data_IF_435050325466
#
_entry.id   IF_435050325466
#
_cell.length_a   1.000
_cell.length_b   1.000
_cell.length_c   1.000
_cell.angle_alpha   90.00
_cell.angle_beta   90.00
_cell.angle_gamma   90.00
#
_symmetry.space_group_name_H-M   'P 1'
#
loop_
_entity.id
_entity.type
_entity.pdbx_description
1 polymer ?
#
# COMPACT_ATOMS: atom_id res chain seq x y z
N UNK A 1 10.22 23.92 -2.81
CA UNK A 1 10.06 22.45 -3.13
C UNK A 1 10.96 21.79 -2.43
N UNK A 2 10.44 20.58 -1.65
CA UNK A 2 11.35 19.78 -0.65
C UNK A 2 11.94 18.95 -2.35
N UNK A 3 13.01 18.87 -2.53
CA UNK A 3 13.92 17.73 -3.63
C UNK A 3 13.45 16.53 -3.67
N UNK A 4 12.80 15.85 -4.49
CA UNK A 4 12.58 14.29 -4.29
C UNK A 4 13.68 13.22 -4.06
N UNK A 5 14.24 12.45 -3.34
CA UNK A 5 15.17 11.67 -3.01
C UNK A 5 15.99 11.15 -3.98
N UNK A 6 14.34 10.69 -5.30
CA UNK A 6 15.54 10.50 -6.61
C UNK A 6 14.74 10.70 -7.62
N UNK A 7 15.64 10.79 -8.73
CA UNK A 7 15.07 10.33 -10.44
C UNK A 7 13.65 9.71 -10.26
N UNK A 8 13.61 8.67 -9.82
CA UNK A 8 12.76 7.55 -10.12
C UNK A 8 11.50 7.94 -9.81
N UNK A 9 11.68 8.54 -8.56
CA UNK A 9 9.96 9.43 -7.59
C UNK A 9 9.83 10.38 -8.55
N UNK A 10 10.00 10.89 -9.76
CA UNK A 10 9.43 11.86 -10.70
C UNK A 10 8.77 11.06 -11.96
N UNK A 11 7.61 10.14 -11.73
CA UNK A 11 7.01 9.81 -12.55
C UNK A 11 5.42 9.87 -12.80
N UNK A 12 5.10 9.52 -13.67
CA UNK A 12 3.28 9.80 -13.99
C UNK A 12 2.83 8.32 -13.96
N UNK A 13 1.60 8.44 -13.06
CA UNK A 13 1.17 7.26 -12.63
C UNK A 13 -0.01 7.18 -13.07
N UNK A 14 -1.00 5.86 -14.16
CA UNK A 14 -1.94 6.24 -14.79
C UNK A 14 -3.07 5.88 -13.57
N UNK A 15 -4.22 6.75 -13.56
CA UNK A 15 -4.98 6.47 -12.66
C UNK A 15 -6.02 5.86 -12.95
N UNK A 16 -6.78 4.48 -12.43
CA UNK A 16 -8.09 3.94 -12.26
C UNK A 16 -9.26 4.87 -12.03
N UNK A 17 -10.13 4.93 -12.81
CA UNK A 17 -11.74 4.94 -12.71
C UNK A 17 -12.18 6.06 -11.58
N UNK A 18 -12.06 4.83 -11.03
CA UNK A 18 -12.35 4.96 -9.07
C UNK A 18 -11.75 5.77 -8.67
N UNK A 19 -10.23 5.77 -9.02
CA UNK A 19 -9.72 6.55 -7.75
C UNK A 19 -9.26 7.70 -8.70
N UNK A 20 -9.92 8.05 -9.59
CA UNK A 20 -9.60 9.54 -10.80
C UNK A 20 -10.74 9.95 -9.71
N UNK A 21 -12.20 9.66 -9.50
CA UNK A 21 -13.26 9.87 -9.01
C UNK A 21 -13.04 10.32 -7.96
N UNK A 22 -12.50 9.61 -6.87
CA UNK A 22 -12.22 9.99 -5.54
C UNK A 22 -11.46 10.67 -5.25
N UNK A 23 -10.03 11.37 -6.44
CA UNK A 23 -9.17 12.62 -6.65
C UNK A 23 -10.36 13.85 -6.78
N UNK A 24 -10.65 13.57 -7.46
CA UNK A 24 -11.34 14.73 -8.05
C UNK A 24 -12.85 15.55 -6.83
N UNK A 25 -13.29 14.82 -6.34
CA UNK A 25 -14.13 14.98 -4.94
C UNK A 25 -12.91 15.21 -4.01
N UNK A 26 -11.89 15.42 -4.18
CA UNK A 26 -10.58 15.49 -2.46
C UNK A 26 -10.43 17.02 -3.12
N UNK A 27 -10.09 17.01 -4.40
CA UNK A 27 -9.35 18.17 -5.54
C UNK A 27 -10.97 19.56 -5.03
N UNK A 28 -12.42 18.88 -5.48
CA UNK A 28 -13.44 20.03 -5.12
C UNK A 28 -13.28 20.47 -4.08
N UNK A 29 -12.81 19.50 -2.56
CA UNK A 29 -12.78 20.82 -1.32
C UNK A 29 -11.66 21.31 -1.03
N UNK A 30 -10.66 21.41 -1.81
CA UNK A 30 -9.19 21.66 -1.52
C UNK A 30 -9.30 23.10 -2.49
N UNK A 31 -8.89 23.86 -1.80
CA UNK A 31 -8.18 24.96 -3.10
C UNK A 31 -6.47 24.95 -2.99
N UNK A 32 -6.43 23.36 -2.70
CA UNK A 32 -4.74 23.93 -2.96
C UNK A 32 -4.20 22.92 -4.38
N UNK A 33 -3.06 23.13 -4.98
CA UNK A 33 -2.70 22.78 -6.01
C UNK A 33 -2.36 21.62 -5.90
N UNK A 34 -2.36 20.81 -4.83
CA UNK A 34 -1.69 19.59 -4.00
C UNK A 34 -2.54 18.78 -3.95
N UNK A 35 -3.15 17.56 -4.07
CA UNK A 35 -4.30 16.59 -3.69
C UNK A 35 -4.36 16.06 -2.48
N UNK A 36 -3.11 15.92 -2.06
CA UNK A 36 -3.09 15.62 -0.33
C UNK A 36 -1.99 17.17 0.15
N UNK A 37 -2.82 18.16 0.94
CA UNK A 37 -2.28 19.20 1.37
C UNK A 37 -2.57 19.36 3.07
N UNK A 38 -1.51 20.11 3.92
CA UNK A 38 -2.03 20.62 4.87
C UNK A 38 -3.11 21.67 5.08
N UNK A 39 -3.65 22.43 6.19
CA UNK A 39 -4.13 23.28 6.51
C UNK A 39 -3.86 24.79 5.46
N UNK A 40 -2.96 25.04 5.02
CA UNK A 40 -2.25 26.22 4.57
C UNK A 40 -1.75 26.00 2.90
N UNK A 41 -2.15 24.98 2.45
CA UNK A 41 -2.30 24.11 1.05
C UNK A 41 -0.95 23.58 1.05
N UNK A 42 0.19 23.32 1.55
CA UNK A 42 1.21 23.24 1.41
C UNK A 42 1.10 21.26 1.50
N UNK A 43 2.32 20.52 0.93
CA UNK A 43 2.82 19.41 0.69
C UNK A 43 2.78 19.08 2.32
N UNK A 44 1.95 17.48 2.71
CA UNK A 44 2.75 17.41 4.19
C UNK A 44 3.52 16.66 4.38
N UNK A 45 4.58 17.45 5.48
CA UNK A 45 5.65 16.93 6.05
C UNK A 45 5.39 15.47 6.53
N UNK A 46 6.35 14.90 6.48
CA UNK A 46 6.68 13.57 7.20
C UNK A 46 5.76 13.17 8.26
N UNK A 47 5.73 14.32 9.36
CA UNK A 47 5.32 13.75 10.98
C UNK A 47 3.89 14.32 10.59
N UNK A 48 3.00 15.03 10.09
CA UNK A 48 1.87 15.28 9.54
C UNK A 48 1.09 14.23 8.44
N UNK A 49 1.73 13.42 7.44
CA UNK A 49 1.34 12.36 7.31
C UNK A 49 1.50 11.30 8.53
N UNK A 50 2.93 11.19 8.73
CA UNK A 50 2.70 9.69 10.12
C UNK A 50 1.87 10.02 11.00
N UNK A 51 1.14 11.38 11.50
CA UNK A 51 -0.49 11.54 12.28
C UNK A 51 -1.29 10.84 11.48
N UNK A 52 -2.03 11.56 10.64
CA UNK A 52 -2.80 11.51 9.42
C UNK A 52 -3.17 9.90 9.65
N UNK A 53 -1.97 8.95 9.25
CA UNK A 53 -1.64 7.93 8.97
C UNK A 53 -2.09 6.89 10.49
N UNK A 54 -1.71 7.39 11.95
CA UNK A 54 -2.14 6.90 13.43
C UNK A 54 -3.79 6.82 13.03
N UNK A 55 -4.36 8.07 12.44
CA UNK A 55 -5.95 7.43 12.61
C UNK A 55 -6.55 6.71 11.68
N UNK A 56 -5.83 5.98 10.82
CA UNK A 56 -6.37 5.11 9.93
C UNK A 56 -5.86 3.59 11.00
N UNK A 57 -4.56 3.33 11.66
CA UNK A 57 -4.64 2.66 12.26
C UNK A 57 -4.79 2.08 13.92
N UNK A 58 -5.09 3.60 14.26
CA UNK A 58 -6.21 3.36 15.41
C UNK A 58 -7.61 2.82 14.96
N UNK A 59 -7.68 2.52 13.99
CA UNK A 59 -9.29 1.68 13.40
C UNK A 59 -8.94 0.38 13.45
N UNK A 60 -7.91 -0.12 13.86
CA UNK A 60 -7.43 -1.41 13.62
C UNK A 60 -8.00 -1.91 14.96
N UNK A 61 -8.79 -3.66 14.27
CA UNK A 61 -9.28 -3.89 16.06
C UNK A 61 -8.14 -5.46 16.42
N UNK A 62 -7.24 -4.81 16.77
CA UNK A 62 -6.22 -5.59 17.30
C UNK A 62 -6.23 -5.58 18.73
N UNK A 63 -5.35 -6.49 19.13
CA UNK A 63 -5.13 -6.21 20.74
C UNK A 63 -3.76 -5.36 20.56
N UNK A 64 -3.62 -4.45 21.38
CA UNK A 64 -2.29 -3.50 21.45
C UNK A 64 -2.64 -2.83 22.90
N UNK A 65 -1.54 -3.15 23.05
CA UNK A 65 -0.76 -2.15 24.73
C UNK A 65 -1.61 -0.82 25.00
N UNK A 66 -2.09 -0.39 25.88
CA UNK A 66 -2.38 0.75 26.06
C UNK A 66 -2.48 1.20 27.48
N UNK A 67 -2.45 2.35 28.21
CA UNK A 67 -2.26 3.19 29.14
C UNK A 67 -3.63 3.63 30.08
N UNK A 68 -4.08 3.56 30.99
CA UNK A 68 -4.79 3.92 31.71
C UNK A 68 -4.21 4.73 33.13
N UNK A 69 -4.44 5.56 33.73
CA UNK A 69 -4.47 7.02 34.60
C UNK A 69 -5.63 6.09 35.53
N UNK A 70 -4.92 6.02 36.86
CA UNK A 70 -5.84 5.32 37.95
C UNK A 70 -5.44 5.89 39.30
N UNK A 71 -5.57 6.38 40.36
CA UNK A 71 -5.25 6.65 41.35
C UNK A 71 -3.81 7.27 41.78
N UNK A 72 -3.48 8.12 41.01
CA UNK A 72 -2.30 8.69 40.18
C UNK A 72 -1.13 8.34 39.81
N UNK A 73 -1.42 7.33 39.11
CA UNK A 73 -0.34 5.99 37.78
C UNK A 73 -1.05 6.07 36.95
N UNK A 74 0.10 5.80 36.19
CA UNK A 74 -0.18 4.83 34.62
C UNK A 74 -0.28 3.24 34.76
N UNK A 75 -1.07 2.95 34.69
CA UNK A 75 -1.48 1.66 34.60
C UNK A 75 -1.42 0.86 33.20
N UNK A 76 -0.92 0.11 32.61
CA UNK A 76 -0.35 -0.03 31.37
C UNK A 76 -1.32 -1.66 31.51
N UNK A 77 -2.27 -1.94 30.59
CA UNK A 77 -3.06 -2.90 30.65
C UNK A 77 -3.18 -3.15 28.74
N UNK A 78 -3.76 -4.38 28.13
CA UNK A 78 -4.02 -4.89 27.27
C UNK A 78 -5.49 -4.04 26.35
N UNK A 79 -5.59 -3.65 25.79
CA UNK A 79 -7.17 -3.10 24.85
C UNK A 79 -7.33 -4.35 23.94
N UNK A 80 -8.39 -5.00 24.27
CA UNK A 80 -8.75 -5.25 23.17
C UNK A 80 -10.15 -4.81 22.11
N UNK A 81 -9.80 -4.30 21.10
CA UNK A 81 -10.78 -3.79 20.42
C UNK A 81 -11.72 -4.85 20.05
N UNK A 82 -13.43 -4.66 19.12
CA UNK A 82 -14.35 -5.36 18.96
C UNK A 82 -14.39 -4.91 17.35
N UNK A 83 -14.49 -5.88 16.44
CA UNK A 83 -14.43 -4.82 15.19
C UNK A 83 -16.08 -4.82 14.93
N UNK A 84 -16.54 -3.29 14.39
CA UNK A 84 -17.74 -2.46 14.56
C UNK A 84 -18.15 -1.60 15.67
N UNK A 85 -17.03 -1.80 16.69
CA UNK A 85 -17.55 -0.86 18.25
C UNK A 85 -16.85 0.37 17.75
N UNK A 86 -17.64 1.10 19.14
CA UNK A 86 -16.89 2.62 18.92
C UNK A 86 -15.50 2.44 19.89
N UNK A 87 -14.73 3.04 19.64
CA UNK A 87 -13.52 3.25 20.99
C UNK A 87 -14.17 4.08 21.89
N UNK A 88 -13.91 3.54 23.35
CA UNK A 88 -14.20 3.73 25.03
C UNK A 88 -13.72 5.35 24.72
N UNK A 89 -12.73 5.81 24.62
CA UNK A 89 -11.60 7.24 24.73
C UNK A 89 -12.16 8.42 23.27
N UNK A 90 -12.54 7.77 22.67
CA UNK A 90 -13.04 8.59 21.11
C UNK A 90 -13.90 7.95 20.69
N UNK A 91 -15.45 8.66 20.89
CA UNK A 91 -16.27 7.85 20.09
C UNK A 91 -16.46 7.96 18.36
N UNK A 92 -15.99 9.18 17.87
CA UNK A 92 -15.31 9.29 16.34
C UNK A 92 -14.52 8.03 16.03
N UNK A 93 -14.06 7.42 16.27
CA UNK A 93 -13.43 5.78 15.83
C UNK A 93 -14.32 4.53 16.37
N UNK A 94 -14.53 4.27 15.17
CA UNK A 94 -15.12 3.12 15.06
C UNK A 94 -13.77 1.74 14.43
N UNK A 95 -13.74 0.97 15.39
CA UNK A 95 -13.01 0.04 14.63
C UNK A 95 -13.68 -1.18 13.79
N UNK A 96 -12.81 -0.87 12.42
CA UNK A 96 -13.36 -0.68 10.91
C UNK A 96 -12.49 -1.78 10.22
N UNK A 97 -11.18 -2.03 10.14
CA UNK A 97 -9.99 -2.95 10.47
C UNK A 97 -9.49 -4.14 11.21
N UNK A 98 -9.61 -5.10 10.78
CA UNK A 98 -9.40 -6.30 11.15
C UNK A 98 -7.66 -6.87 10.84
N UNK A 99 -7.02 -5.98 10.21
CA UNK A 99 -6.00 -6.29 10.52
C UNK A 99 -4.83 -5.06 9.59
N UNK A 100 -3.46 -5.40 10.10
CA UNK A 100 -2.31 -4.07 10.33
C UNK A 100 -2.55 -3.40 8.97
N UNK A 101 -2.20 -1.89 8.60
CA UNK A 101 -2.08 -1.86 7.38
C UNK A 101 -0.60 -0.58 7.45
N UNK A 102 0.30 -0.65 6.39
CA UNK A 102 1.33 0.10 6.83
C UNK A 102 1.03 0.92 5.18
N UNK A 103 1.66 1.87 4.58
CA UNK A 103 2.35 2.25 3.17
C UNK A 103 2.68 1.49 2.44
N UNK A 104 3.86 1.04 3.05
CA UNK A 104 5.19 -0.14 2.43
C UNK A 104 3.97 -1.43 2.02
N UNK A 105 3.09 -1.73 2.85
CA UNK A 105 2.27 -3.11 2.61
C UNK A 105 1.32 -2.96 1.78
N UNK A 106 0.75 -1.33 1.87
CA UNK A 106 0.10 -1.27 0.35
C UNK A 106 1.01 -1.17 -1.28
N UNK A 107 2.19 -0.64 -0.55
CA UNK A 107 2.96 -0.78 -2.00
C UNK A 107 3.49 -1.81 -2.47
N UNK A 108 3.29 -2.86 -1.21
CA UNK A 108 3.93 -4.46 -1.78
C UNK A 108 2.83 -4.85 -2.40
N UNK A 109 1.30 -5.08 -1.94
CA UNK A 109 0.46 -5.49 -2.74
C UNK A 109 -0.08 -4.97 -3.70
N UNK A 110 0.48 -3.64 -4.05
CA UNK A 110 -0.04 -2.70 -5.29
C UNK A 110 1.06 -3.75 -6.34
N UNK A 111 2.12 -3.19 -6.14
CA UNK A 111 3.51 -4.19 -6.74
C UNK A 111 3.23 -5.89 -7.06
N UNK A 112 3.04 -6.68 -6.07
CA UNK A 112 2.16 -8.08 -6.15
C UNK A 112 1.36 -8.58 -6.94
N UNK A 113 0.07 -7.29 -6.87
CA UNK A 113 -0.52 -7.49 -8.17
C UNK A 113 -0.57 -7.53 -9.51
N UNK A 114 0.13 -6.02 -9.82
CA UNK A 114 0.95 -5.76 -11.42
C UNK A 114 1.64 -6.97 -11.54
N UNK A 115 2.28 -7.73 -10.75
CA UNK A 115 2.99 -9.31 -11.42
C UNK A 115 1.88 -9.90 -11.48
N UNK A 116 1.28 -10.42 -10.55
CA UNK A 116 0.41 -11.74 -11.02
C UNK A 116 -0.67 -11.22 -12.47
N UNK A 117 -0.64 -10.12 -12.91
CA UNK A 117 -1.79 -9.28 -13.92
C UNK A 117 -0.53 -9.84 -14.82
N UNK A 118 0.50 -10.09 -14.90
CA UNK A 118 1.63 -10.31 -15.77
C UNK A 118 1.90 -8.87 -16.73
N UNK A 119 2.05 -7.84 -16.02
CA UNK A 119 2.71 -6.49 -16.32
C UNK A 119 4.19 -6.77 -16.28
N UNK A 120 4.65 -6.17 -17.08
CA UNK A 120 6.29 -6.65 -17.69
C UNK A 120 7.26 -5.81 -16.11
N UNK A 121 8.24 -6.29 -15.83
CA UNK A 121 8.96 -6.10 -14.69
C UNK A 121 9.58 -4.49 -14.67
N UNK A 122 9.91 -3.69 -16.41
CA UNK A 122 9.94 -2.54 -16.55
C UNK A 122 9.22 -1.80 -16.20
N UNK A 123 8.11 -1.96 -16.14
CA UNK A 123 6.42 -1.37 -16.10
C UNK A 123 6.04 -1.33 -14.68
N UNK A 124 6.51 -2.14 -14.02
CA UNK A 124 6.07 -2.55 -12.74
C UNK A 124 7.32 -1.53 -11.61
N UNK A 125 8.47 -1.58 -12.43
CA UNK A 125 9.46 -0.48 -12.39
C UNK A 125 8.92 0.75 -11.60
N UNK A 126 8.93 0.81 -13.12
CA UNK A 126 8.76 2.66 -13.49
C UNK A 126 7.29 2.72 -12.25
N UNK A 127 6.51 2.28 -12.50
CA UNK A 127 4.79 2.99 -11.51
C UNK A 127 5.40 2.05 -10.29
N UNK A 128 6.20 1.82 -9.20
CA UNK A 128 6.37 1.62 -8.16
C UNK A 128 7.57 2.54 -8.02
N UNK A 129 8.02 3.37 -8.92
CA UNK A 129 9.47 3.89 -8.68
C UNK A 129 10.69 3.61 -7.96
N UNK A 130 10.83 2.88 -8.10
CA UNK A 130 12.03 1.61 -8.44
C UNK A 130 13.29 1.70 -8.89
N UNK A 131 14.18 3.19 -8.11
CA UNK A 131 15.68 3.49 -8.87
C UNK A 131 16.20 2.20 -9.39
N UNK A 132 16.84 1.29 -8.60
CA UNK A 132 16.93 -0.54 -8.93
C UNK A 132 16.10 -1.13 -9.14
N UNK A 133 16.46 -1.81 -10.71
CA UNK A 133 15.93 -2.82 -10.76
C UNK A 133 15.85 -4.48 -9.63
N UNK A 134 16.35 -4.33 -9.57
CA UNK A 134 16.81 -5.82 -8.34
C UNK A 134 15.99 -5.54 -7.91
N UNK A 135 15.09 -4.54 -6.82
CA UNK A 135 14.11 -4.86 -5.90
C UNK A 135 12.77 -5.12 -6.85
N UNK A 136 12.84 -5.07 -7.82
CA UNK A 136 11.35 -5.12 -8.45
C UNK A 136 11.68 -7.00 -8.71
N UNK A 137 12.79 -7.25 -9.32
CA UNK A 137 12.77 -8.70 -9.77
C UNK A 137 13.28 -9.45 -9.05
N UNK A 138 13.40 -8.90 -7.49
CA UNK A 138 13.21 -9.89 -6.32
C UNK A 138 11.75 -10.02 -5.53
N UNK A 139 11.07 -9.25 -6.33
CA UNK A 139 9.62 -9.42 -6.00
C UNK A 139 8.73 -10.19 -6.94
N UNK A 140 9.47 -9.91 -8.28
CA UNK A 140 8.89 -10.49 -9.05
C UNK A 140 9.48 -12.03 -8.86
N UNK A 141 10.81 -12.22 -8.48
CA UNK A 141 10.83 -13.95 -8.68
C UNK A 141 10.41 -14.82 -7.19
N UNK A 142 10.08 -14.23 -5.66
CA UNK A 142 9.24 -14.08 -4.97
C UNK A 142 7.91 -14.26 -5.53
N UNK A 143 7.07 -13.82 -6.52
CA UNK A 143 5.82 -13.80 -6.39
C UNK A 143 5.50 -14.98 -7.26
N UNK A 144 6.40 -14.64 -8.27
CA UNK A 144 6.22 -16.46 -9.24
C UNK A 144 6.29 -17.65 -8.29
N UNK A 145 7.82 -17.83 -7.44
CA UNK A 145 7.45 -18.88 -6.92
C UNK A 145 6.79 -19.45 -5.97
N UNK A 146 5.66 -18.39 -5.14
CA UNK A 146 4.83 -18.93 -4.36
C UNK A 146 3.63 -19.16 -5.29
N UNK A 147 3.84 -19.83 -6.45
CA UNK A 147 2.60 -19.81 -7.73
C UNK A 147 3.38 -21.16 -8.62
N UNK A 148 4.24 -21.61 -8.35
CA UNK A 148 4.34 -22.84 -9.05
C UNK A 148 3.01 -23.37 -10.29
N UNK A 149 1.85 -23.44 -9.73
CA UNK A 149 0.79 -23.92 -10.61
C UNK A 149 0.57 -22.93 -11.89
N UNK A 150 1.19 -22.19 -11.91
CA UNK A 150 0.79 -21.04 -12.73
C UNK A 150 1.79 -21.05 -13.55
N UNK A 151 3.12 -21.77 -13.16
CA UNK A 151 4.22 -21.69 -14.66
C UNK A 151 4.29 -22.77 -15.34
N UNK A 152 3.57 -23.97 -14.94
CA UNK A 152 3.67 -25.67 -15.43
C UNK A 152 2.97 -25.73 -16.74
N UNK A 153 2.06 -24.46 -16.87
CA UNK A 153 1.31 -24.54 -18.10
C UNK A 153 2.27 -23.87 -19.24
N UNK A 154 2.84 -23.08 -18.70
CA UNK A 154 3.62 -22.15 -19.68
C UNK A 154 4.89 -22.76 -20.31
N UNK A 155 5.64 -23.96 -18.91
CA UNK A 155 6.16 -24.97 -19.45
C UNK A 155 5.91 -25.81 -20.50
N UNK A 156 4.50 -26.52 -19.90
CA UNK A 156 4.43 -27.10 -21.09
C UNK A 156 4.11 -26.86 -22.70
N UNK A 157 3.59 -25.78 -22.54
CA UNK A 157 3.21 -24.59 -23.59
C UNK A 157 4.90 -24.71 -24.51
N UNK A 158 5.68 -24.10 -24.45
CA UNK A 158 7.56 -24.14 -24.49
C UNK A 158 7.66 -25.50 -25.06
N UNK A 159 8.02 -26.30 -23.96
CA UNK A 159 8.21 -28.01 -24.70
C UNK A 159 7.54 -28.16 -25.90
N UNK A 160 6.07 -28.18 -25.77
CA UNK A 160 5.36 -28.71 -27.07
C UNK A 160 5.65 -27.61 -28.34
N UNK A 161 5.75 -26.74 -28.58
CA UNK A 161 6.46 -25.90 -29.57
C UNK A 161 7.63 -25.85 -30.08
N UNK A 162 8.36 -26.46 -28.93
CA UNK A 162 9.71 -27.17 -28.99
C UNK A 162 9.95 -28.71 -29.95
N UNK A 163 9.16 -29.55 -29.39
CA UNK A 163 9.07 -30.43 -29.93
C UNK A 163 8.60 -30.36 -31.49
N UNK A 164 7.53 -29.89 -31.65
CA UNK A 164 6.72 -29.48 -33.13
C UNK A 164 7.68 -28.75 -34.18
N UNK A 165 9.19 -27.89 -33.80
CA UNK A 165 10.15 -27.44 -34.55
C UNK A 165 11.30 -28.68 -34.66
N UNK A 166 11.11 -29.59 -34.12
CA UNK A 166 12.51 -30.88 -33.83
C UNK A 166 11.34 -31.21 -35.02
N UNK A 167 10.22 -31.83 -35.13
CA UNK A 167 9.98 -32.17 -36.15
C UNK A 167 9.51 -32.41 -37.33
N UNK A 168 10.24 -31.11 -37.76
CA UNK A 168 10.34 -30.44 -39.20
C UNK A 168 11.36 -30.88 -39.44
#
# INVERSE_FOLDING_TARGET
MTELKTKAAKRNIPLPPQLLEALKEAKESSSSEYVIANKDGQPLSYTQFKRLWTYITTRTAKPRPAKKYVGGEYVKYTLYPVLGEKARNNGHVVYSLDFDVTPHQLRHTYITNLIYASVDPKTVQYLAGHENSKITMDIYAKAKYNRPKDVAPMLEHVFKQWNDTIAQ
#
